data_IF_527059476419
#
_entry.id   IF_527059476419
#
_cell.length_a   1.000
_cell.length_b   1.000
_cell.length_c   1.000
_cell.angle_alpha   90.00
_cell.angle_beta   90.00
_cell.angle_gamma   90.00
#
_symmetry.space_group_name_H-M   'P 1'
#
loop_
_entity.id
_entity.type
_entity.pdbx_description
1 polymer ?
#
# COMPACT_ATOMS: atom_id res chain seq x y z
N UNK A 1 -31.01 46.46 63.62
CA UNK A 1 -29.91 45.55 63.57
C UNK A 1 -29.45 44.55 62.32
N UNK A 2 -29.34 45.25 61.43
CA UNK A 2 -28.73 44.64 60.33
C UNK A 2 -27.49 43.85 60.77
N UNK A 3 -27.37 42.68 60.38
CA UNK A 3 -25.91 41.86 60.38
C UNK A 3 -25.76 41.49 58.67
N UNK A 4 -24.52 42.54 58.91
CA UNK A 4 -23.80 42.35 57.06
C UNK A 4 -22.98 41.22 57.26
N UNK A 5 -23.84 39.86 56.27
CA UNK A 5 -22.86 38.64 56.25
C UNK A 5 -21.89 39.21 54.70
N UNK A 6 -20.69 39.16 55.42
CA UNK A 6 -18.98 39.29 54.83
C UNK A 6 -19.03 38.23 53.83
N UNK A 7 -19.65 38.21 52.64
CA UNK A 7 -18.89 37.03 52.00
C UNK A 7 -17.54 37.27 51.45
N UNK A 8 -17.07 35.95 51.63
CA UNK A 8 -15.48 35.48 51.92
C UNK A 8 -15.11 35.37 49.93
N UNK A 9 -14.71 36.62 49.49
CA UNK A 9 -14.21 35.91 48.27
C UNK A 9 -13.37 34.77 48.09
N UNK A 10 -13.86 33.98 47.36
CA UNK A 10 -12.92 32.54 46.64
C UNK A 10 -11.57 32.84 46.54
N UNK A 11 -10.80 32.38 46.87
CA UNK A 11 -9.67 32.61 46.88
C UNK A 11 -9.05 31.54 45.63
N UNK A 12 -9.34 32.64 44.38
CA UNK A 12 -8.56 31.83 42.95
C UNK A 12 -7.03 32.03 43.33
N UNK A 13 -6.90 30.66 44.44
CA UNK A 13 -5.22 30.23 43.59
C UNK A 13 -4.12 30.61 43.26
N UNK A 14 -3.50 31.33 43.87
CA UNK A 14 -2.04 30.77 43.77
C UNK A 14 -1.89 29.57 43.59
N UNK A 15 -1.59 28.77 41.92
CA UNK A 15 -1.19 27.78 41.74
C UNK A 15 0.42 27.75 41.46
N UNK A 16 1.02 27.56 42.46
CA UNK A 16 2.22 27.77 42.56
C UNK A 16 3.18 27.36 41.18
N UNK A 17 3.97 28.43 40.63
CA UNK A 17 4.34 28.38 39.15
C UNK A 17 4.76 26.76 38.66
N UNK A 18 5.50 26.41 40.01
CA UNK A 18 6.28 24.32 39.72
C UNK A 18 4.64 23.67 39.40
N UNK A 19 3.39 24.16 39.84
CA UNK A 19 2.58 22.99 39.37
C UNK A 19 2.15 23.38 38.17
N UNK A 20 2.17 24.53 37.73
CA UNK A 20 1.62 24.94 36.68
C UNK A 20 2.93 24.57 35.44
N UNK A 21 4.13 24.45 35.79
CA UNK A 21 5.40 24.01 35.24
C UNK A 21 4.90 22.09 35.06
N UNK A 22 4.51 21.58 35.75
CA UNK A 22 4.43 20.17 36.00
C UNK A 22 3.28 19.46 34.85
N UNK A 23 2.10 20.17 35.11
CA UNK A 23 0.88 20.27 34.16
C UNK A 23 1.03 20.47 32.77
N UNK A 24 1.95 21.43 32.82
CA UNK A 24 2.36 21.86 31.10
C UNK A 24 3.48 20.29 30.87
N UNK A 25 4.76 19.90 31.49
CA UNK A 25 4.84 19.47 31.06
C UNK A 25 4.30 17.54 30.65
N UNK A 26 3.51 17.18 31.89
CA UNK A 26 2.79 16.61 31.40
C UNK A 26 2.05 15.95 29.98
N UNK A 27 1.31 17.45 29.87
CA UNK A 27 0.41 18.03 28.50
C UNK A 27 1.57 17.45 27.19
N UNK A 28 2.52 18.28 27.33
CA UNK A 28 3.55 17.64 26.33
C UNK A 28 4.05 16.81 26.06
N UNK A 29 4.21 15.62 27.50
CA UNK A 29 4.96 14.66 27.22
C UNK A 29 3.66 13.51 26.61
N UNK A 30 2.34 13.75 27.37
CA UNK A 30 1.03 12.87 26.37
C UNK A 30 0.79 13.72 24.56
N UNK A 31 1.42 14.94 24.76
CA UNK A 31 1.20 14.97 23.10
C UNK A 31 2.38 14.39 22.02
N UNK A 32 3.42 14.35 22.67
CA UNK A 32 4.85 14.04 22.32
C UNK A 32 4.55 12.38 22.04
N UNK A 33 3.87 11.52 23.06
CA UNK A 33 3.87 10.15 22.55
C UNK A 33 2.92 9.90 22.23
N UNK A 34 1.75 10.71 21.32
CA UNK A 34 0.74 10.79 20.96
C UNK A 34 0.69 11.58 19.56
N UNK A 35 1.79 11.77 19.42
CA UNK A 35 2.57 12.71 17.85
C UNK A 35 3.39 11.30 17.26
N UNK A 36 3.90 10.82 17.88
CA UNK A 36 4.78 9.42 18.03
C UNK A 36 4.02 8.07 17.23
N UNK A 37 2.68 7.95 18.04
CA UNK A 37 1.77 6.62 17.49
C UNK A 37 0.84 7.26 16.35
N UNK A 38 0.86 9.08 15.98
CA UNK A 38 0.07 9.09 14.56
C UNK A 38 1.03 9.09 13.67
N UNK A 39 2.38 8.87 13.54
CA UNK A 39 3.93 8.88 12.77
C UNK A 39 4.07 7.28 12.77
N UNK A 40 3.20 6.32 12.89
CA UNK A 40 3.02 4.65 12.39
C UNK A 40 4.24 4.17 12.40
N UNK A 41 5.53 4.61 12.69
CA UNK A 41 6.68 3.40 12.36
C UNK A 41 6.03 2.04 12.07
N UNK A 42 4.99 1.22 11.85
CA UNK A 42 4.79 0.08 11.89
C UNK A 42 4.13 -0.24 10.90
N UNK A 43 4.18 -1.42 10.14
CA UNK A 43 2.92 -1.82 9.08
C UNK A 43 3.21 -3.47 9.27
N UNK A 44 1.83 -3.83 9.27
CA UNK A 44 1.69 -5.80 9.19
C UNK A 44 1.68 -5.88 7.33
N UNK A 45 2.18 -7.04 7.00
CA UNK A 45 2.23 -7.57 5.73
C UNK A 45 1.54 -8.56 5.79
N UNK A 46 0.36 -8.83 4.74
CA UNK A 46 -0.45 -9.69 5.09
C UNK A 46 0.36 -11.36 4.75
N UNK A 47 -0.27 -12.58 5.03
CA UNK A 47 0.52 -13.55 4.21
C UNK A 47 0.02 -14.02 2.97
N UNK A 48 0.81 -14.33 1.90
CA UNK A 48 0.93 -14.53 0.71
C UNK A 48 1.29 -12.94 -0.36
N UNK A 49 1.21 -12.10 0.67
CA UNK A 49 2.11 -10.81 0.64
C UNK A 49 3.59 -10.48 0.73
N UNK A 50 4.52 -9.47 -0.30
CA UNK A 50 5.50 -9.05 -0.29
C UNK A 50 5.36 -7.05 -0.56
N UNK A 51 6.09 -6.40 0.66
CA UNK A 51 6.15 -5.50 0.30
C UNK A 51 7.20 -4.45 -0.11
N UNK A 52 7.29 -3.66 -1.05
CA UNK A 52 8.77 -2.79 -1.62
C UNK A 52 8.20 -2.06 -0.55
N UNK A 53 9.25 -1.02 -0.11
CA UNK A 53 9.95 0.56 0.23
C UNK A 53 10.16 1.12 -0.72
N UNK A 54 9.35 2.30 -0.30
CA UNK A 54 10.06 3.38 -0.82
C UNK A 54 10.11 4.92 0.03
N UNK A 55 11.51 5.19 -0.47
CA UNK A 55 12.29 6.55 0.67
C UNK A 55 12.10 7.88 0.24
N UNK A 56 11.56 8.50 0.01
CA UNK A 56 11.33 10.03 -1.10
C UNK A 56 11.40 9.27 -2.39
N UNK A 57 10.85 8.57 -2.95
CA UNK A 57 10.63 7.81 -4.40
C UNK A 57 12.11 7.20 -4.54
N UNK A 58 12.41 6.92 -3.69
CA UNK A 58 13.78 5.32 -4.19
C UNK A 58 13.58 4.55 -3.33
N UNK A 59 13.35 3.50 -4.21
CA UNK A 59 13.35 2.13 -3.59
C UNK A 59 14.35 1.68 -2.99
N UNK A 60 14.23 1.07 -1.62
CA UNK A 60 14.74 0.68 -0.82
C UNK A 60 15.16 -1.36 -1.37
N UNK A 61 15.89 -1.21 -0.67
CA UNK A 61 17.08 -2.21 -1.19
C UNK A 61 16.29 -3.83 -0.21
N UNK A 62 15.82 -3.76 0.90
CA UNK A 62 14.91 -4.03 1.43
C UNK A 62 13.14 -4.75 0.88
N UNK A 63 13.03 -6.39 0.77
CA UNK A 63 11.59 -6.41 0.92
C UNK A 63 10.81 -7.00 2.15
N UNK A 64 10.08 -6.63 2.82
CA UNK A 64 9.36 -6.93 3.58
C UNK A 64 8.38 -8.20 3.44
N UNK A 65 8.93 -9.19 3.62
CA UNK A 65 7.91 -10.36 4.28
C UNK A 65 7.00 -10.27 4.78
N UNK A 66 5.83 -11.83 5.16
CA UNK A 66 4.80 -11.47 5.82
C UNK A 66 4.79 -11.24 7.25
N UNK A 67 4.24 -10.24 7.89
CA UNK A 67 4.41 -10.24 9.63
C UNK A 67 4.37 -8.81 9.58
N UNK A 68 4.84 -8.63 11.04
CA UNK A 68 4.87 -7.17 11.34
C UNK A 68 6.42 -6.77 11.43
N UNK A 69 6.15 -5.47 10.72
CA UNK A 69 8.00 -5.07 10.59
C UNK A 69 7.49 -3.30 11.12
N UNK A 70 9.05 -2.92 11.41
CA UNK A 70 8.92 -1.76 12.07
C UNK A 70 9.81 -1.20 10.42
N UNK A 71 8.89 0.08 10.41
CA UNK A 71 9.67 0.81 9.02
C UNK A 71 9.87 2.51 9.21
N UNK A 72 10.28 3.00 8.94
CA UNK A 72 10.33 5.11 8.48
C UNK A 72 8.96 5.40 8.65
N UNK A 73 9.02 6.09 9.27
CA UNK A 73 7.93 7.31 9.39
C UNK A 73 8.48 7.68 7.91
N UNK A 74 9.00 7.56 7.50
CA UNK A 74 8.89 8.60 5.71
C UNK A 74 9.26 7.31 4.78
N UNK A 75 8.69 6.11 4.68
CA UNK A 75 8.50 5.27 4.22
C UNK A 75 7.36 4.95 3.53
N UNK A 76 6.72 4.58 2.01
CA UNK A 76 5.67 4.45 1.86
C UNK A 76 6.19 2.82 1.54
N UNK A 77 4.98 1.87 1.59
CA UNK A 77 5.02 0.76 1.23
C UNK A 77 3.76 0.37 -0.13
N UNK A 78 4.90 -0.49 -0.97
CA UNK A 78 3.54 -0.81 -2.05
C UNK A 78 3.72 -2.45 -1.78
N UNK A 79 2.51 -2.99 -1.50
CA UNK A 79 2.21 -4.50 -1.20
C UNK A 79 1.66 -5.15 -2.57
N UNK A 80 2.13 -6.14 -2.87
CA UNK A 80 2.28 -7.19 -3.61
C UNK A 80 1.72 -8.24 -3.54
N UNK A 81 0.71 -9.23 -4.43
CA UNK A 81 0.44 -10.70 -3.93
C UNK A 81 1.14 -11.63 -4.65
N UNK A 82 1.72 -12.60 -3.91
CA UNK A 82 2.62 -13.13 -4.55
C UNK A 82 2.15 -14.47 -4.67
N UNK A 83 0.90 -15.43 -4.32
CA UNK A 83 -0.01 -15.95 -4.50
C UNK A 83 -0.13 -15.98 -5.76
N UNK A 84 -1.13 -17.49 -6.49
CA UNK A 84 -1.34 -17.57 -7.86
C UNK A 84 -2.80 -16.72 -8.47
N UNK A 85 -2.82 -16.11 -8.91
CA UNK A 85 -3.91 -14.97 -9.19
C UNK A 85 -4.36 -15.34 -10.69
N UNK A 86 -5.41 -15.30 -11.27
CA UNK A 86 -5.76 -15.77 -12.18
C UNK A 86 -6.67 -14.24 -12.80
N UNK A 87 -6.04 -14.23 -14.15
CA UNK A 87 -6.49 -12.77 -14.98
C UNK A 87 -7.47 -13.19 -16.38
N UNK A 88 -8.15 -12.63 -16.22
CA UNK A 88 -9.27 -13.61 -18.32
C UNK A 88 -9.25 -11.92 -18.86
N UNK A 89 -8.92 -12.42 -19.64
CA UNK A 89 -8.79 -10.78 -20.82
C UNK A 89 -9.60 -11.52 -22.12
N UNK A 90 -10.18 -10.35 -22.55
CA UNK A 90 -11.05 -10.87 -24.05
C UNK A 90 -10.02 -10.00 -24.87
N UNK A 91 -9.94 -10.96 -25.74
CA UNK A 91 -8.51 -10.89 -27.22
C UNK A 91 -9.25 -10.54 -28.83
N UNK A 92 -9.07 -9.84 -28.98
CA UNK A 92 -9.46 -9.80 -30.53
C UNK A 92 -7.86 -9.79 -31.66
N UNK A 93 -8.32 -11.17 -32.64
CA UNK A 93 -7.48 -10.78 -33.53
C UNK A 93 -7.90 -11.51 -35.25
N UNK A 94 -6.80 -11.25 -36.16
CA UNK A 94 -7.20 -12.16 -37.31
C UNK A 94 -6.67 -13.04 -37.37
N UNK A 95 -7.45 -14.41 -37.73
CA UNK A 95 -7.01 -15.22 -38.12
C UNK A 95 -6.15 -15.85 -39.34
N UNK A 96 -5.45 -16.68 -39.80
CA UNK A 96 -4.87 -17.11 -41.26
C UNK A 96 -5.82 -16.36 -42.31
N UNK A 97 -6.81 -16.90 -42.34
CA UNK A 97 -7.67 -16.17 -43.32
C UNK A 97 -8.09 -14.80 -43.08
N UNK A 98 -7.75 -14.43 -42.85
CA UNK A 98 -7.78 -12.84 -42.51
C UNK A 98 -9.74 -12.31 -41.73
N UNK A 99 -10.09 -13.31 -41.26
CA UNK A 99 -11.36 -13.30 -40.33
C UNK A 99 -10.76 -13.21 -38.67
N UNK A 100 -12.06 -12.47 -38.11
CA UNK A 100 -11.82 -11.15 -37.08
C UNK A 100 -12.40 -12.51 -36.09
N UNK A 101 -10.96 -13.18 -35.03
CA UNK A 101 -11.90 -13.80 -33.86
C UNK A 101 -11.48 -13.35 -32.81
N UNK A 102 -12.33 -13.57 -31.82
CA UNK A 102 -12.98 -13.12 -30.71
C UNK A 102 -12.53 -14.41 -29.79
N UNK A 103 -11.99 -14.20 -28.74
CA UNK A 103 -11.77 -15.04 -27.82
C UNK A 103 -11.45 -14.97 -26.29
N UNK A 104 -12.35 -15.40 -25.45
CA UNK A 104 -12.02 -14.75 -24.01
C UNK A 104 -10.63 -16.03 -23.30
N UNK A 105 -9.68 -15.29 -22.68
CA UNK A 105 -8.39 -16.31 -22.48
C UNK A 105 -8.16 -15.83 -20.75
N UNK A 106 -7.87 -17.19 -19.99
CA UNK A 106 -7.93 -17.12 -18.84
C UNK A 106 -5.98 -17.21 -18.39
N UNK A 107 -5.38 -16.47 -17.78
CA UNK A 107 -3.81 -17.27 -17.51
C UNK A 107 -4.21 -17.02 -15.78
N UNK A 108 -3.50 -18.36 -15.43
CA UNK A 108 -3.13 -18.04 -13.92
C UNK A 108 -1.27 -17.74 -13.79
N UNK A 109 -1.15 -17.01 -12.84
CA UNK A 109 0.31 -16.31 -12.62
C UNK A 109 0.77 -16.26 -11.57
N UNK A 110 1.58 -15.97 -11.10
CA UNK A 110 2.08 -15.44 -9.74
C UNK A 110 3.48 -14.65 -9.45
N UNK A 111 3.55 -14.15 -9.22
CA UNK A 111 4.82 -12.90 -8.64
C UNK A 111 5.69 -13.85 -8.09
N UNK A 112 6.99 -13.41 -8.50
CA UNK A 112 8.34 -14.27 -7.83
C UNK A 112 8.46 -12.90 -6.80
N UNK A 113 8.55 -13.76 -5.55
CA UNK A 113 8.57 -12.58 -3.91
C UNK A 113 10.38 -12.30 -4.46
N UNK A 114 11.17 -12.75 -4.61
CA UNK A 114 12.52 -12.42 -4.91
C UNK A 114 12.79 -10.99 -6.02
N UNK A 115 11.69 -11.13 -6.69
CA UNK A 115 12.05 -10.55 -7.54
C UNK A 115 10.88 -9.13 -7.52
N UNK A 116 10.56 -9.29 -7.11
CA UNK A 116 8.88 -7.78 -6.60
C UNK A 116 9.65 -6.32 -6.69
N UNK A 117 10.83 -6.38 -5.71
CA UNK A 117 11.43 -4.92 -6.23
C UNK A 117 11.89 -4.82 -7.66
N UNK A 118 12.26 -5.47 -8.67
CA UNK A 118 12.68 -5.14 -9.98
C UNK A 118 11.49 -4.95 -10.34
N UNK A 119 10.20 -5.59 -10.25
CA UNK A 119 8.88 -5.37 -10.89
C UNK A 119 8.53 -4.40 -10.36
N UNK A 120 8.52 -4.06 -9.15
CA UNK A 120 8.20 -2.47 -8.94
C UNK A 120 8.93 -1.64 -9.55
N UNK A 121 10.34 -1.25 -9.69
CA UNK A 121 10.79 -0.27 -10.45
C UNK A 121 10.63 -0.45 -11.74
N UNK A 122 10.20 -1.34 -13.17
CA UNK A 122 9.71 -1.19 -14.29
C UNK A 122 8.43 -1.04 -14.42
N UNK A 123 7.60 -1.52 -13.58
CA UNK A 123 6.22 -1.26 -13.55
C UNK A 123 5.63 -0.32 -13.12
N UNK A 124 6.24 0.22 -11.62
CA UNK A 124 5.84 0.63 -10.63
C UNK A 124 4.14 0.45 -10.09
N UNK A 125 4.18 -0.97 -9.87
CA UNK A 125 2.54 -1.24 -9.59
C UNK A 125 2.12 -1.83 -10.73
N UNK A 126 2.15 -1.47 -12.05
CA UNK A 126 1.02 -1.54 -13.10
C UNK A 126 1.29 -3.18 -14.00
N UNK A 127 2.03 -3.46 -13.03
CA UNK A 127 2.26 -5.09 -13.95
C UNK A 127 1.44 -5.63 -15.25
N UNK A 128 0.05 -5.88 -14.16
CA UNK A 128 -0.78 -6.51 -15.35
C UNK A 128 -0.96 -5.75 -16.53
N UNK A 129 -1.11 -4.65 -16.40
CA UNK A 129 -1.74 -3.20 -17.96
C UNK A 129 -0.44 -3.46 -18.84
N UNK A 130 0.69 -3.54 -17.88
CA UNK A 130 2.22 -3.46 -18.80
C UNK A 130 2.84 -4.46 -19.12
N UNK A 131 2.95 -5.76 -18.66
CA UNK A 131 3.70 -7.00 -19.05
C UNK A 131 2.28 -8.00 -19.15
N UNK A 132 1.23 -8.65 -18.46
CA UNK A 132 0.59 -9.23 -18.74
C UNK A 132 -0.42 -9.01 -19.67
N UNK A 133 -1.45 -8.22 -20.07
CA UNK A 133 -2.05 -8.07 -21.06
C UNK A 133 -1.48 -7.71 -22.21
N UNK A 134 -0.67 -7.17 -22.47
CA UNK A 134 0.24 -7.30 -23.95
C UNK A 134 0.88 -8.64 -24.77
N UNK A 135 1.15 -9.17 -23.00
CA UNK A 135 1.65 -10.82 -23.49
C UNK A 135 1.00 -11.53 -24.12
N UNK A 136 0.00 -11.78 -23.22
CA UNK A 136 -1.29 -12.45 -23.66
C UNK A 136 -2.08 -11.88 -25.08
N UNK A 137 -2.11 -10.52 -25.41
CA UNK A 137 -2.18 -10.21 -26.60
C UNK A 137 -1.36 -10.63 -27.85
N UNK A 138 -0.66 -10.70 -27.60
CA UNK A 138 0.53 -11.27 -28.58
C UNK A 138 0.91 -12.67 -28.85
N UNK A 139 0.69 -13.15 -28.06
CA UNK A 139 0.58 -14.56 -28.04
C UNK A 139 -0.82 -15.24 -28.74
N UNK A 140 -1.70 -14.52 -28.18
CA UNK A 140 -3.56 -14.74 -29.15
C UNK A 140 -2.82 -14.66 -30.38
N UNK A 141 -2.52 -13.51 -30.76
CA UNK A 141 -2.35 -13.03 -32.23
C UNK A 141 -1.55 -14.07 -32.78
N UNK A 142 -0.22 -14.36 -32.83
CA UNK A 142 0.97 -15.50 -32.73
C UNK A 142 0.07 -16.94 -33.23
N UNK A 143 -0.45 -17.17 -32.10
CA UNK A 143 -1.10 -18.24 -32.27
C UNK A 143 -2.24 -18.62 -33.12
N UNK A 144 -3.45 -17.40 -33.53
CA UNK A 144 -4.76 -17.34 -33.97
C UNK A 144 -3.72 -16.97 -35.59
N UNK A 145 -2.89 -16.26 -35.51
CA UNK A 145 -2.45 -16.37 -37.06
C UNK A 145 -1.98 -17.39 -37.84
N UNK A 146 -1.57 -18.60 -37.40
CA UNK A 146 -1.29 -20.25 -37.72
C UNK A 146 -2.49 -20.72 -38.55
N UNK A 147 -3.81 -20.41 -38.05
CA UNK A 147 -4.67 -21.59 -37.83
C UNK A 147 -5.90 -20.61 -38.77
N UNK A 148 -7.01 -21.02 -39.66
CA UNK A 148 -8.17 -20.59 -40.15
C UNK A 148 -9.10 -20.26 -39.15
N UNK A 149 -10.06 -19.78 -39.12
CA UNK A 149 -11.18 -19.53 -38.32
C UNK A 149 -11.91 -20.89 -38.11
N UNK A 150 -11.94 -21.78 -39.06
CA UNK A 150 -12.36 -23.37 -39.27
C UNK A 150 -11.60 -24.35 -38.33
N UNK A 151 -10.28 -23.56 -37.88
CA UNK A 151 -9.45 -24.75 -37.48
C UNK A 151 -9.44 -24.32 -35.72
N UNK A 152 -9.79 -22.86 -35.12
CA UNK A 152 -9.89 -22.57 -33.93
C UNK A 152 -11.20 -22.78 -33.34
#
# INVERSE_FOLDING_TARGET
>A
MLKHKKKHPMQLNEMSDKTLFLIFGIIASVLFVFLLLILSPFTLVSAGHRTVLTRFGQVQEQILSEGFHLISPFDSTHEYDVRTQKDETDSNAASKDLQNVSTKIAVNFHVNPDKVKALFQETQGKYQSTLIDPAIQESVKAATAQFTADEL
#
